data_IF_157216303219
#
_entry.id   IF_157216303219
#
_cell.length_a   1.000
_cell.length_b   1.000
_cell.length_c   1.000
_cell.angle_alpha   90.00
_cell.angle_beta   90.00
_cell.angle_gamma   90.00
#
_symmetry.space_group_name_H-M   'P 1'
#
loop_
_entity.id
_entity.type
_entity.pdbx_description
1 polymer ?
#
# COMPACT_ATOMS: atom_id res chain seq x y z
N UNK A 1 14.56 -20.23 14.11
CA UNK A 1 13.15 -20.25 13.49
C UNK A 1 12.76 -19.81 11.92
N UNK A 2 12.39 -20.56 11.10
CA UNK A 2 12.57 -19.81 9.53
C UNK A 2 11.37 -19.58 9.18
N UNK A 3 10.36 -18.77 9.20
CA UNK A 3 9.46 -17.95 9.00
C UNK A 3 9.18 -18.87 7.15
N UNK A 4 8.95 -19.24 7.29
CA UNK A 4 8.34 -19.39 5.20
C UNK A 4 8.16 -18.25 4.62
N UNK A 5 8.95 -17.88 3.85
CA UNK A 5 8.99 -17.01 2.86
C UNK A 5 7.87 -17.39 2.28
N UNK A 6 7.31 -16.69 2.15
CA UNK A 6 5.64 -17.82 1.29
C UNK A 6 5.55 -17.26 0.28
N UNK A 7 6.60 -17.55 -0.82
CA UNK A 7 6.55 -17.75 -2.07
C UNK A 7 5.52 -17.91 -2.78
N UNK A 8 4.03 -16.75 -2.46
CA UNK A 8 3.05 -16.44 -3.22
C UNK A 8 3.07 -16.21 -4.79
N UNK A 9 3.02 -17.41 -5.09
CA UNK A 9 2.94 -17.43 -6.70
C UNK A 9 1.93 -17.14 -7.01
N UNK A 10 1.46 -15.66 -7.29
CA UNK A 10 0.60 -15.24 -7.56
C UNK A 10 -0.24 -15.42 -9.10
N UNK A 11 -1.16 -15.88 -9.09
CA UNK A 11 -1.98 -15.87 -10.54
C UNK A 11 -1.48 -14.61 -11.17
N UNK A 12 -1.75 -14.35 -12.55
CA UNK A 12 -1.52 -13.34 -13.40
C UNK A 12 -2.95 -12.31 -13.73
N UNK A 13 -4.13 -12.83 -13.17
CA UNK A 13 -5.42 -12.79 -12.33
C UNK A 13 -5.37 -11.63 -10.95
N UNK A 14 -4.31 -11.86 -10.60
CA UNK A 14 -4.27 -11.96 -8.84
C UNK A 14 -3.09 -10.82 -8.43
N UNK A 15 -1.80 -10.61 -9.85
CA UNK A 15 -1.31 -9.77 -10.16
C UNK A 15 -1.99 -8.52 -10.64
N UNK A 16 -3.01 -8.90 -11.95
CA UNK A 16 -3.44 -7.74 -12.30
C UNK A 16 -4.14 -6.90 -11.20
N UNK A 17 -4.87 -7.79 -10.11
CA UNK A 17 -5.97 -6.84 -9.31
C UNK A 17 -4.78 -6.42 -8.46
N UNK A 18 -3.78 -6.61 -8.00
CA UNK A 18 -2.77 -5.83 -7.13
C UNK A 18 -2.69 -4.72 -7.74
N UNK A 19 -2.25 -4.74 -8.95
CA UNK A 19 -1.39 -3.43 -10.28
C UNK A 19 -2.34 -2.99 -10.13
N UNK A 20 -4.21 -3.21 -10.46
CA UNK A 20 -5.33 -2.09 -9.96
C UNK A 20 -5.21 -0.92 -9.35
N UNK A 21 -5.29 -2.05 -8.15
CA UNK A 21 -5.14 -1.45 -6.70
C UNK A 21 -4.24 -0.25 -6.28
N UNK A 22 -3.00 -0.62 -6.70
CA UNK A 22 -2.17 -0.02 -6.51
C UNK A 22 -1.62 1.57 -7.58
N UNK A 23 -2.09 1.08 -8.35
CA UNK A 23 -2.53 2.34 -9.44
C UNK A 23 -3.37 3.42 -9.34
N UNK A 24 -5.12 2.81 -8.44
CA UNK A 24 -5.70 3.47 -7.93
C UNK A 24 -5.89 4.17 -6.76
N UNK A 25 -4.28 3.62 -5.54
CA UNK A 25 -4.22 3.97 -4.05
C UNK A 25 -3.20 5.45 -5.08
N UNK A 26 -2.41 5.09 -5.99
CA UNK A 26 -1.49 6.28 -5.98
C UNK A 26 -2.44 7.36 -6.85
N UNK A 27 -3.72 7.30 -7.58
CA UNK A 27 -4.45 8.15 -8.29
C UNK A 27 -4.86 8.75 -7.29
N UNK A 28 -5.78 8.49 -6.05
CA UNK A 28 -6.24 8.75 -4.87
C UNK A 28 -4.77 10.16 -4.03
N UNK A 29 -3.86 9.35 -4.21
CA UNK A 29 -2.84 9.85 -2.94
C UNK A 29 -2.31 11.40 -4.01
N UNK A 30 -3.19 11.27 -5.35
CA UNK A 30 -2.05 12.23 -6.21
C UNK A 30 -0.79 12.27 -6.52
N UNK A 31 -0.47 10.96 -6.07
CA UNK A 31 1.19 10.63 -6.32
C UNK A 31 0.98 9.78 -7.46
N UNK A 32 2.23 10.22 -8.28
CA UNK A 32 2.97 9.16 -9.93
C UNK A 32 3.53 7.83 -9.18
N UNK A 33 2.60 6.61 -9.43
CA UNK A 33 2.66 5.70 -9.31
C UNK A 33 4.20 4.90 -9.36
N UNK A 34 4.72 6.01 -10.15
CA UNK A 34 6.44 5.03 -10.58
C UNK A 34 7.54 5.68 -10.34
N UNK A 35 7.43 7.03 -9.92
CA UNK A 35 8.01 8.05 -9.40
C UNK A 35 8.18 9.19 -7.72
N UNK A 36 7.60 8.33 -7.10
CA UNK A 36 7.43 8.65 -6.00
C UNK A 36 8.24 7.91 -4.69
N UNK A 37 9.01 8.11 -4.15
CA UNK A 37 10.02 6.97 -3.11
C UNK A 37 9.33 6.38 -1.90
N UNK A 38 7.37 6.44 -2.06
CA UNK A 38 6.66 5.84 -1.66
C UNK A 38 5.75 4.58 -2.00
N UNK A 39 6.08 5.03 -3.90
CA UNK A 39 5.14 3.25 -4.50
C UNK A 39 5.73 2.40 -4.07
N UNK A 40 7.66 1.70 -3.99
CA UNK A 40 7.38 0.50 -3.33
C UNK A 40 6.78 0.01 -2.03
N UNK A 41 6.65 1.36 -1.09
CA UNK A 41 5.98 0.79 -0.03
C UNK A 41 4.50 1.02 -0.42
N UNK A 42 4.20 1.34 -0.95
CA UNK A 42 2.32 1.12 -1.32
C UNK A 42 2.17 0.14 -1.93
N UNK A 43 2.88 -0.32 -3.15
CA UNK A 43 3.05 -1.56 -3.59
C UNK A 43 3.01 -2.96 -2.59
N UNK A 44 3.64 -2.77 -1.19
CA UNK A 44 3.91 -4.00 -0.32
C UNK A 44 2.60 -3.82 0.72
N UNK A 45 1.99 -2.68 0.86
CA UNK A 45 1.02 -2.40 1.12
C UNK A 45 -0.49 -3.63 0.51
N UNK A 46 -0.42 -3.00 -0.14
CA UNK A 46 -1.07 -3.58 -1.44
C UNK A 46 -1.59 -4.94 -1.22
N UNK A 47 -0.11 -5.57 -1.37
CA UNK A 47 0.11 -7.24 -1.33
C UNK A 47 -0.03 -7.96 -0.61
N UNK A 48 0.17 -7.01 0.73
CA UNK A 48 -0.19 -7.75 2.52
C UNK A 48 -1.95 -7.43 2.66
N UNK A 49 -2.73 -6.24 1.98
CA UNK A 49 -3.81 -6.33 1.98
C UNK A 49 -4.67 -7.50 1.23
N UNK A 50 -4.01 -7.45 0.16
CA UNK A 50 -4.36 -8.94 -0.95
C UNK A 50 -4.29 -10.99 0.20
N UNK A 51 -2.96 -11.03 0.74
CA UNK A 51 -2.77 -12.04 1.32
C UNK A 51 -3.38 -11.92 2.52
N UNK A 52 -4.39 -10.61 3.08
CA UNK A 52 -5.21 -11.01 4.53
C UNK A 52 -6.39 -11.65 3.81
N UNK A 53 -6.89 -11.64 2.59
CA UNK A 53 -7.49 -12.56 1.79
C UNK A 53 -8.42 -11.49 1.19
N UNK A 54 -8.00 -9.86 1.00
CA UNK A 54 -9.24 -8.91 0.39
C UNK A 54 -8.88 -9.31 -1.17
N UNK A 55 -10.40 -9.17 -1.79
CA UNK A 55 -10.08 -9.47 -3.23
C UNK A 55 -10.83 -8.45 -4.15
N UNK A 56 -10.80 -7.64 -3.65
CA UNK A 56 -11.47 -6.22 -4.04
C UNK A 56 -10.43 -5.21 -4.33
N UNK A 57 -9.99 -4.91 -5.65
CA UNK A 57 -9.32 -3.37 -5.57
C UNK A 57 -9.78 -2.46 -5.21
N UNK A 58 -10.73 -1.96 -5.59
CA UNK A 58 -10.99 -0.39 -4.34
C UNK A 58 -10.78 -0.55 -3.28
N UNK A 59 -10.89 -1.66 -2.60
CA UNK A 59 -11.30 -1.70 -1.00
C UNK A 59 -9.47 -1.82 -0.47
N UNK A 60 -8.75 -2.73 -1.55
CA UNK A 60 -7.54 -2.67 -1.28
C UNK A 60 -6.75 -1.15 -1.25
N UNK A 61 -7.22 -0.71 -2.31
CA UNK A 61 -6.53 0.31 -2.99
C UNK A 61 -7.26 1.84 -1.91
N UNK A 62 -8.35 1.87 -1.52
CA UNK A 62 -8.77 2.58 0.10
C UNK A 62 -8.18 2.61 1.04
N UNK A 63 -7.49 1.13 1.58
CA UNK A 63 -6.75 0.59 2.60
C UNK A 63 -5.51 0.78 2.21
N UNK A 64 -4.68 1.03 1.12
CA UNK A 64 -3.63 1.10 1.38
C UNK A 64 -3.51 2.98 1.60
N UNK A 65 -4.00 3.59 1.00
CA UNK A 65 -3.90 5.16 1.00
C UNK A 65 -4.20 5.24 2.70
N UNK A 66 -5.63 4.64 3.51
CA UNK A 66 -5.41 4.94 4.63
C UNK A 66 -4.09 4.86 5.55
N UNK A 67 -3.15 3.31 5.20
CA UNK A 67 -2.33 3.11 6.00
C UNK A 67 -1.23 4.27 5.62
N UNK A 68 -1.04 4.32 4.41
CA UNK A 68 -0.28 5.47 3.78
C UNK A 68 -0.41 6.60 4.34
N UNK A 69 -1.84 7.37 4.59
CA UNK A 69 -1.94 8.57 5.01
C UNK A 69 -1.55 8.72 6.42
N UNK A 70 -2.03 7.38 7.41
CA UNK A 70 -1.44 7.43 8.33
C UNK A 70 -0.28 7.32 8.80
N UNK A 71 0.55 6.90 8.17
CA UNK A 71 2.37 6.78 8.41
C UNK A 71 2.98 7.89 7.77
N UNK A 72 2.08 8.30 7.34
CA UNK A 72 2.82 9.97 6.61
C UNK A 72 2.28 10.94 7.29
N UNK A 73 1.01 10.63 8.04
CA UNK A 73 0.73 11.74 8.86
C UNK A 73 1.29 11.91 10.13
N UNK A 74 1.32 10.88 10.62
CA UNK A 74 2.63 10.79 12.54
C UNK A 74 3.68 11.60 11.98
N UNK A 75 4.00 11.67 10.96
CA UNK A 75 5.66 12.50 10.22
C UNK A 75 5.23 14.37 10.87
N UNK A 76 4.15 14.72 11.10
CA UNK A 76 3.71 16.00 11.48
C UNK A 76 3.69 16.53 12.93
N UNK A 77 3.36 15.75 13.66
CA UNK A 77 2.84 15.86 15.28
C UNK A 77 4.10 15.67 16.04
N UNK A 78 5.19 16.18 15.80
CA UNK A 78 6.83 16.94 16.83
C UNK A 78 7.53 18.12 16.60
N UNK A 79 5.99 18.76 16.25
CA UNK A 79 7.30 20.31 16.38
C UNK A 79 6.06 21.12 16.80
N UNK A 80 5.37 20.88 17.97
CA UNK A 80 4.95 22.37 19.11
C UNK A 80 5.29 21.43 20.33
N UNK A 81 6.72 22.15 20.68
CA UNK A 81 6.88 22.17 21.82
C UNK A 81 8.43 23.19 22.09
N UNK A 82 8.17 24.67 21.97
CA UNK A 82 8.93 25.48 22.20
C UNK A 82 8.27 26.60 22.20
N UNK A 83 7.84 27.77 23.22
CA UNK A 83 7.59 29.08 23.18
C UNK A 83 7.51 29.15 24.54
#
# INVERSE_FOLDING_TARGET
MLHPISQHTYTTEQWNLMQRAHVKASEMLGRCSHTHEHANRLARTVMRLFDQGLRDDVIIAVMAVEQEMTETGIANDNNSSAS
#
